data_IF_470888704431
#
_entry.id   IF_470888704431
#
_cell.length_a   1.000
_cell.length_b   1.000
_cell.length_c   1.000
_cell.angle_alpha   90.00
_cell.angle_beta   90.00
_cell.angle_gamma   90.00
#
_symmetry.space_group_name_H-M   'P 1'
#
loop_
_entity.id
_entity.type
_entity.pdbx_description
1 polymer ?
#
# COMPACT_ATOMS: atom_id res chain seq x y z
N UNK A 1 -6.65 -2.86 28.18
CA UNK A 1 -6.19 -1.34 27.37
C UNK A 1 -5.17 -0.75 28.02
N UNK A 2 -3.95 -0.74 27.43
CA UNK A 2 -2.77 0.42 27.75
C UNK A 2 -3.18 1.42 27.60
N UNK A 3 -2.78 2.52 28.55
CA UNK A 3 -2.80 4.16 28.64
C UNK A 3 -2.57 4.90 26.95
N UNK A 4 -1.37 4.00 26.19
CA UNK A 4 -1.56 4.49 25.04
C UNK A 4 -2.93 4.12 23.97
N UNK A 5 -3.34 3.54 24.39
CA UNK A 5 -4.69 3.27 23.27
C UNK A 5 -5.87 3.71 23.67
N UNK A 6 -6.14 4.20 24.60
CA UNK A 6 -6.96 5.33 25.21
C UNK A 6 -6.79 6.74 24.53
N UNK A 7 -5.55 7.07 24.88
CA UNK A 7 -5.45 8.38 24.08
C UNK A 7 -5.61 8.52 22.80
N UNK A 8 -5.18 7.57 21.79
CA UNK A 8 -5.59 7.38 20.62
C UNK A 8 -6.82 7.34 19.69
N UNK A 9 -7.49 6.22 20.82
CA UNK A 9 -9.26 6.27 20.42
C UNK A 9 -9.75 7.61 21.03
N UNK A 10 -9.12 8.12 22.01
CA UNK A 10 -10.43 9.41 22.11
C UNK A 10 -10.03 10.53 21.35
N UNK A 11 -8.59 10.44 20.40
CA UNK A 11 -8.19 12.27 20.05
C UNK A 11 -8.89 11.49 18.28
N UNK A 12 -8.71 9.89 17.64
CA UNK A 12 -9.15 9.92 16.51
C UNK A 12 -10.68 8.87 16.40
N UNK A 13 -11.43 8.19 16.94
CA UNK A 13 -12.37 7.63 16.99
C UNK A 13 -13.78 8.18 18.13
N UNK A 14 -13.15 9.36 18.87
CA UNK A 14 -14.15 9.46 20.13
C UNK A 14 -14.68 8.01 21.09
N UNK A 15 -15.79 8.30 21.23
CA UNK A 15 -16.13 7.36 22.49
C UNK A 15 -17.06 6.49 21.95
N UNK A 16 -16.81 5.70 20.39
CA UNK A 16 -17.36 4.75 19.61
C UNK A 16 -16.73 3.39 20.54
N UNK A 17 -17.60 2.47 20.65
CA UNK A 17 -17.69 1.53 21.10
C UNK A 17 -17.45 0.17 20.43
N UNK A 18 -18.23 0.35 19.47
CA UNK A 18 -18.28 -0.66 18.55
C UNK A 18 -16.75 -1.17 18.15
N UNK A 19 -15.84 -0.33 18.08
CA UNK A 19 -14.28 -0.65 17.78
C UNK A 19 -14.11 -1.76 18.93
N UNK A 20 -14.64 -1.50 20.17
CA UNK A 20 -13.77 -2.44 21.00
C UNK A 20 -14.32 -3.79 20.89
N UNK A 21 -15.16 -4.43 20.08
CA UNK A 21 -15.63 -5.16 19.67
C UNK A 21 -15.52 -6.01 18.46
N UNK A 22 -14.33 -5.58 18.20
CA UNK A 22 -14.07 -5.73 16.29
C UNK A 22 -12.50 -6.34 16.58
N UNK A 23 -12.72 -7.08 15.99
CA UNK A 23 -10.95 -7.89 16.17
C UNK A 23 -9.56 -6.78 15.96
N UNK A 24 -8.74 -6.75 16.97
CA UNK A 24 -7.78 -5.96 16.53
C UNK A 24 -7.03 -4.96 15.42
N UNK A 25 -7.12 -5.99 14.44
CA UNK A 25 -6.36 -5.33 13.26
C UNK A 25 -7.71 -4.61 12.18
N UNK A 26 -9.10 -4.64 12.15
CA UNK A 26 -10.03 -4.17 12.02
C UNK A 26 -10.33 -2.46 12.77
N UNK A 27 -9.95 -3.02 14.07
CA UNK A 27 -9.99 -1.65 14.98
C UNK A 27 -8.92 -0.49 14.61
N UNK A 28 -7.68 -1.29 14.35
CA UNK A 28 -6.55 -0.59 13.84
C UNK A 28 -6.65 0.00 12.58
N UNK A 29 -7.40 -0.54 11.20
CA UNK A 29 -8.16 -0.53 10.09
C UNK A 29 -8.60 0.75 10.09
N UNK A 30 -9.65 0.83 11.17
CA UNK A 30 -10.32 2.28 11.57
C UNK A 30 -9.38 3.34 11.65
N UNK A 31 -8.79 2.83 13.48
CA UNK A 31 -8.39 4.13 13.56
C UNK A 31 -7.18 4.78 12.62
N UNK A 32 -6.51 4.11 11.94
CA UNK A 32 -5.74 4.51 10.99
C UNK A 32 -6.50 5.03 9.79
N UNK A 33 -7.46 4.74 9.27
CA UNK A 33 -8.23 5.86 8.50
C UNK A 33 -8.82 6.96 9.39
N UNK A 34 -8.91 7.16 10.04
CA UNK A 34 -9.87 8.43 11.17
C UNK A 34 -8.66 9.23 11.16
N UNK A 35 -7.48 8.69 11.79
CA UNK A 35 -6.29 9.36 11.77
C UNK A 35 -5.96 10.33 10.28
N UNK A 36 -5.64 9.43 9.70
CA UNK A 36 -5.52 9.86 7.85
C UNK A 36 -6.05 11.04 7.88
N UNK A 37 -7.13 10.76 7.92
CA UNK A 37 -8.29 12.37 8.05
C UNK A 37 -8.20 13.50 8.78
N UNK A 38 -8.18 12.87 9.82
CA UNK A 38 -8.28 14.11 10.99
C UNK A 38 -7.05 15.10 10.64
N UNK A 39 -6.09 14.44 9.76
CA UNK A 39 -4.61 14.79 9.37
C UNK A 39 -4.53 15.62 8.62
N UNK A 40 -5.55 15.93 7.76
CA UNK A 40 -5.78 16.36 6.34
C UNK A 40 -5.08 15.62 5.08
N UNK A 41 -4.85 14.20 5.00
CA UNK A 41 -4.43 13.25 4.30
C UNK A 41 -5.47 12.43 3.89
N UNK A 42 -5.16 12.53 2.64
CA UNK A 42 -6.75 11.80 1.68
C UNK A 42 -5.66 10.88 0.59
N UNK A 43 -5.92 9.44 0.72
CA UNK A 43 -5.59 8.44 -0.07
C UNK A 43 -6.27 8.46 -1.41
N UNK A 44 -7.15 9.52 -2.27
CA UNK A 44 -8.19 9.59 -3.32
C UNK A 44 -7.35 10.14 -4.84
N UNK A 45 -6.99 8.90 -5.50
CA UNK A 45 -6.16 8.82 -6.70
C UNK A 45 -6.50 10.25 -7.57
N UNK A 46 -5.80 11.08 -6.99
CA UNK A 46 -5.62 12.25 -7.81
C UNK A 46 -5.37 12.90 -9.02
N UNK A 47 -4.25 11.44 -9.02
CA UNK A 47 -3.47 11.65 -10.63
C UNK A 47 -3.94 11.02 -11.53
N UNK A 48 -4.87 10.22 -11.24
CA UNK A 48 -5.10 8.65 -12.85
C UNK A 48 -6.55 9.42 -13.04
N UNK A 49 -7.66 10.31 -12.32
CA UNK A 49 -8.27 11.13 -13.42
C UNK A 49 -7.48 11.86 -14.69
N UNK A 50 -6.67 12.48 -14.02
CA UNK A 50 -5.94 13.31 -15.18
C UNK A 50 -5.36 12.73 -16.08
N UNK A 51 -5.15 11.07 -15.76
CA UNK A 51 -4.17 10.85 -16.41
C UNK A 51 -4.69 9.74 -17.79
N UNK A 52 -6.13 8.98 -17.69
CA UNK A 52 -7.11 8.85 -17.86
C UNK A 52 -8.00 9.69 -19.17
N UNK A 53 -7.97 11.28 -18.76
CA UNK A 53 -8.71 12.30 -19.35
C UNK A 53 -7.24 12.25 -20.61
N UNK A 54 -6.13 12.93 -20.01
CA UNK A 54 -5.06 12.85 -20.96
C UNK A 54 -4.73 11.46 -22.37
N UNK A 55 -5.33 10.25 -21.83
CA UNK A 55 -5.23 9.28 -22.17
C UNK A 55 -6.25 9.33 -23.14
N UNK A 56 -7.51 8.97 -23.05
CA UNK A 56 -8.88 9.45 -23.68
C UNK A 56 -8.78 10.45 -24.64
N UNK A 57 -8.32 11.53 -24.42
CA UNK A 57 -7.95 12.70 -25.35
C UNK A 57 -7.00 12.40 -26.48
N UNK A 58 -6.22 11.59 -26.42
CA UNK A 58 -4.98 11.47 -27.05
C UNK A 58 -5.49 9.98 -28.04
N UNK A 59 -6.62 9.40 -27.75
CA UNK A 59 -7.13 7.95 -28.67
C UNK A 59 -6.37 7.25 -27.95
N UNK A 60 -5.39 7.21 -26.72
CA UNK A 60 -4.32 5.94 -26.21
C UNK A 60 -5.35 5.05 -25.26
N UNK A 61 -5.37 3.71 -25.96
CA UNK A 61 -6.17 2.55 -25.39
C UNK A 61 -4.80 1.82 -24.01
N UNK A 62 -5.53 2.56 -22.45
CA UNK A 62 -4.28 2.19 -21.58
C UNK A 62 -4.29 0.87 -21.36
N UNK A 63 -2.58 0.38 -21.22
CA UNK A 63 -2.51 -0.94 -21.08
C UNK A 63 -2.86 -1.46 -19.18
N UNK A 64 -3.88 -2.32 -19.33
CA UNK A 64 -4.26 -2.69 -17.87
C UNK A 64 -2.98 -3.34 -16.98
N UNK A 65 -2.59 -3.50 -16.11
CA UNK A 65 -1.33 -3.51 -15.24
C UNK A 65 -2.12 -4.27 -13.93
N UNK A 66 -3.21 -4.48 -13.67
CA UNK A 66 -3.58 -5.54 -12.69
C UNK A 66 -3.54 -7.15 -12.82
N UNK A 67 -2.70 -7.19 -11.49
CA UNK A 67 -3.12 -8.61 -11.72
C UNK A 67 -4.31 -9.20 -10.86
N UNK A 68 -5.11 -10.11 -11.95
CA UNK A 68 -6.28 -10.84 -11.29
C UNK A 68 -6.02 -12.16 -10.84
N UNK A 69 -6.13 -11.89 -9.29
CA UNK A 69 -5.75 -13.03 -8.39
C UNK A 69 -7.21 -13.87 -7.74
N UNK A 70 -7.50 -14.40 -8.34
CA UNK A 70 -8.77 -15.50 -7.88
C UNK A 70 -8.33 -16.39 -6.71
N UNK A 71 -9.58 -16.32 -5.73
CA UNK A 71 -9.53 -16.90 -4.93
C UNK A 71 -10.49 -18.10 -5.15
N UNK A 72 -9.47 -19.62 -4.80
CA UNK A 72 -9.83 -20.65 -4.88
C UNK A 72 -10.85 -20.84 -3.61
N UNK A 73 -12.50 -21.40 -3.57
CA UNK A 73 -13.20 -21.88 -2.81
C UNK A 73 -13.48 -20.80 -1.61
N UNK A 74 -13.55 -19.36 -2.04
CA UNK A 74 -13.82 -18.62 -0.67
C UNK A 74 -14.64 -18.63 0.56
N UNK A 75 -15.50 -19.73 0.42
CA UNK A 75 -16.17 -19.97 1.85
C UNK A 75 -15.47 -20.52 2.52
N UNK A 76 -14.41 -21.98 1.82
CA UNK A 76 -13.63 -22.60 2.54
C UNK A 76 -12.35 -21.77 3.35
N UNK A 77 -11.50 -20.55 2.58
CA UNK A 77 -11.05 -19.72 2.73
C UNK A 77 -11.08 -18.87 3.90
N UNK A 78 -12.78 -18.28 3.94
CA UNK A 78 -13.32 -17.64 5.54
C UNK A 78 -13.33 -18.42 6.47
N UNK A 79 -13.85 -19.94 6.54
CA UNK A 79 -13.83 -20.69 7.33
C UNK A 79 -12.42 -21.15 7.89
N UNK A 80 -11.17 -21.24 7.05
CA UNK A 80 -9.97 -21.39 7.63
C UNK A 80 -9.17 -20.13 8.18
N UNK A 81 -9.62 -18.86 7.48
CA UNK A 81 -9.15 -17.67 7.94
C UNK A 81 -9.66 -17.26 9.44
N UNK A 82 -11.06 -17.52 9.58
CA UNK A 82 -11.54 -17.52 11.15
C UNK A 82 -10.76 -19.04 12.11
N UNK A 83 -10.52 -19.55 11.70
CA UNK A 83 -10.35 -21.18 12.24
C UNK A 83 -8.47 -20.89 12.42
N UNK A 84 -7.93 -20.46 11.70
CA UNK A 84 -6.69 -19.98 12.08
C UNK A 84 -6.12 -18.73 12.72
N UNK A 85 -5.46 -19.11 13.66
CA UNK A 85 -5.53 -17.94 14.83
C UNK A 85 -4.48 -16.89 14.15
N UNK A 86 -4.46 -15.91 14.07
CA UNK A 86 -3.53 -14.65 13.26
C UNK A 86 -3.42 -13.87 14.72
N UNK A 87 -2.18 -13.42 14.66
CA UNK A 87 -1.44 -13.02 15.73
C UNK A 87 -1.74 -11.40 15.35
N UNK A 88 -3.23 -10.40 15.56
CA UNK A 88 -3.64 -9.32 14.80
C UNK A 88 -2.99 -8.31 15.80
N UNK A 89 -2.55 -8.80 17.26
CA UNK A 89 -2.21 -7.63 18.18
C UNK A 89 -1.15 -7.20 17.22
N UNK A 90 0.37 -7.88 16.84
CA UNK A 90 1.48 -7.03 16.24
C UNK A 90 1.28 -6.15 15.27
N UNK A 91 0.18 -6.27 14.10
CA UNK A 91 -0.60 -5.59 13.46
C UNK A 91 -1.17 -4.43 13.83
N UNK A 92 -1.87 -4.59 15.36
CA UNK A 92 -2.84 -3.28 15.64
C UNK A 92 -1.69 -2.23 16.27
N UNK A 93 -0.42 -3.16 17.02
CA UNK A 93 0.66 -2.46 17.66
C UNK A 93 1.12 -1.06 16.89
N UNK A 94 1.61 -1.94 15.43
CA UNK A 94 2.26 -1.30 14.28
C UNK A 94 1.32 -0.10 13.46
N UNK A 95 0.22 -0.30 13.96
CA UNK A 95 -0.51 0.58 13.53
C UNK A 95 -1.11 1.85 14.36
N UNK A 96 -0.90 1.55 15.70
CA UNK A 96 -0.60 2.60 16.71
C UNK A 96 0.40 3.20 17.34
N UNK A 97 1.74 2.61 16.88
CA UNK A 97 2.79 3.42 16.80
C UNK A 97 2.90 4.24 15.36
N UNK A 98 2.16 3.90 14.17
CA UNK A 98 2.10 4.74 12.70
C UNK A 98 2.00 6.00 13.61
N UNK A 99 0.02 5.31 13.93
CA UNK A 99 -1.23 6.86 14.30
C UNK A 99 -0.37 7.65 15.70
N UNK A 100 0.48 7.32 16.48
CA UNK A 100 0.99 7.98 17.81
C UNK A 100 1.91 8.75 17.39
N UNK A 101 3.29 8.17 16.26
CA UNK A 101 4.81 8.71 16.42
C UNK A 101 4.63 9.17 14.71
N UNK A 102 4.25 8.82 13.80
CA UNK A 102 4.35 8.81 12.13
C UNK A 102 3.79 9.92 11.12
N UNK A 103 2.49 10.08 11.58
CA UNK A 103 1.56 11.11 11.16
C UNK A 103 2.24 12.22 10.95
N UNK A 104 2.98 13.22 12.49
CA UNK A 104 3.54 14.30 11.23
C UNK A 104 4.72 14.42 10.06
N UNK A 105 5.81 12.74 10.56
CA UNK A 105 6.38 12.54 9.15
C UNK A 105 5.64 11.84 7.63
N UNK A 106 3.87 11.19 7.83
CA UNK A 106 3.45 11.54 6.83
C UNK A 106 2.86 12.77 6.21
N UNK A 107 2.93 13.95 7.01
CA UNK A 107 1.98 15.15 6.47
C UNK A 107 3.99 15.61 5.88
N UNK A 108 4.17 15.80 6.29
CA UNK A 108 5.90 16.08 5.74
C UNK A 108 5.90 15.55 4.48
N UNK A 109 6.13 13.68 4.47
CA UNK A 109 6.35 13.34 2.99
C UNK A 109 4.99 13.98 2.00
N UNK A 110 3.85 13.83 2.33
CA UNK A 110 2.47 14.69 1.48
C UNK A 110 3.08 15.56 1.09
N UNK A 111 3.75 16.52 1.43
CA UNK A 111 4.11 17.94 1.37
C UNK A 111 4.95 18.08 0.33
N UNK A 112 6.02 17.22 0.75
CA UNK A 112 6.90 16.97 -0.55
C UNK A 112 6.73 16.32 -1.64
N UNK A 113 5.75 15.38 -1.77
CA UNK A 113 4.90 15.01 -2.43
C UNK A 113 4.20 15.92 -3.62
N UNK A 114 3.52 16.82 -3.11
CA UNK A 114 2.84 17.31 -3.78
C UNK A 114 3.69 18.79 -4.27
N UNK A 115 4.87 19.14 -4.15
CA UNK A 115 5.54 20.49 -5.00
C UNK A 115 7.08 19.26 -5.55
N UNK A 116 6.71 17.67 -5.45
CA UNK A 116 7.97 16.76 -6.33
C UNK A 116 9.44 17.49 -6.16
N UNK A 117 9.61 17.51 -4.26
CA UNK A 117 10.42 17.19 -3.60
C UNK A 117 11.09 15.71 -3.69
N UNK A 118 11.64 15.10 -5.01
CA UNK A 118 12.14 13.93 -4.56
C UNK A 118 13.47 13.72 -3.90
N UNK A 119 13.93 14.51 -3.46
CA UNK A 119 14.93 14.51 -2.81
C UNK A 119 14.33 14.03 -1.02
N UNK A 120 14.06 15.00 -0.71
CA UNK A 120 13.02 14.79 0.98
C UNK A 120 12.16 13.38 0.55
N UNK A 121 11.60 13.11 -0.46
CA UNK A 121 10.38 11.67 -0.28
C UNK A 121 11.78 10.33 -0.56
N UNK A 122 12.95 10.73 -0.72
CA UNK A 122 14.23 9.63 -0.74
C UNK A 122 14.73 9.60 0.69
N UNK A 123 14.75 10.35 1.62
CA UNK A 123 14.85 10.89 2.87
C UNK A 123 13.79 10.27 3.80
N UNK A 124 13.38 10.77 3.45
CA UNK A 124 11.53 9.85 4.07
C UNK A 124 10.75 8.77 3.68
N UNK A 125 11.62 8.06 3.83
CA UNK A 125 11.07 6.46 2.99
C UNK A 125 10.02 5.97 3.74
N UNK A 126 8.80 5.96 3.36
CA UNK A 126 7.24 5.24 3.11
C UNK A 126 7.68 3.90 4.15
N UNK A 127 7.65 3.66 4.82
CA UNK A 127 6.88 2.37 5.80
C UNK A 127 5.86 2.19 5.82
N UNK A 128 5.33 1.08 5.08
CA UNK A 128 3.69 1.02 5.21
C UNK A 128 3.06 0.72 6.20
N UNK A 129 2.11 1.13 7.24
CA UNK A 129 2.02 0.44 8.68
C UNK A 129 0.96 -0.30 8.40
N UNK A 130 0.07 -0.84 7.51
CA UNK A 130 -0.28 -1.84 7.13
C UNK A 130 0.39 -3.23 6.61
N UNK A 131 1.89 -2.94 6.15
CA UNK A 131 2.61 -4.04 5.58
C UNK A 131 2.84 -5.49 6.95
N UNK A 132 2.44 -4.63 8.02
CA UNK A 132 2.61 -6.10 9.27
C UNK A 132 1.56 -6.74 9.06
N UNK A 133 -0.09 -6.04 9.46
CA UNK A 133 -1.07 -6.29 8.96
C UNK A 133 -1.21 -7.56 7.81
N UNK A 134 -1.02 -6.74 6.44
CA UNK A 134 -0.71 -8.00 4.95
C UNK A 134 0.31 -9.15 5.27
N UNK A 135 1.79 -8.66 6.35
CA UNK A 135 2.29 -10.16 6.23
C UNK A 135 1.92 -10.65 7.60
N UNK A 136 1.21 -10.40 8.42
CA UNK A 136 0.37 -11.48 9.05
C UNK A 136 -0.99 -12.08 8.85
N UNK A 137 -1.56 -11.45 8.00
CA UNK A 137 -2.54 -11.77 7.07
C UNK A 137 -1.76 -13.52 6.00
N UNK A 138 -0.81 -12.78 5.02
CA UNK A 138 -0.46 -13.82 4.26
C UNK A 138 0.52 -14.77 4.74
N UNK A 139 1.39 -14.66 5.83
CA UNK A 139 1.68 -15.79 6.71
C UNK A 139 0.94 -16.50 7.66
N UNK A 140 -0.54 -16.18 7.75
CA UNK A 140 -1.19 -17.58 8.44
C UNK A 140 -1.47 -19.01 7.30
N UNK A 141 -1.33 -19.77 7.69
CA UNK A 141 -1.87 -21.06 7.38
C UNK A 141 -2.84 -20.94 5.93
N UNK A 142 -3.48 -20.60 5.99
CA UNK A 142 -5.18 -20.56 5.08
C UNK A 142 -4.52 -19.46 4.06
N UNK A 143 -3.69 -18.40 4.24
CA UNK A 143 -3.08 -17.60 3.34
C UNK A 143 -1.77 -18.15 2.34
N UNK A 144 -0.93 -18.95 2.40
CA UNK A 144 -0.04 -19.92 2.35
C UNK A 144 -0.77 -21.01 1.52
N UNK A 145 -1.26 -21.53 2.07
CA UNK A 145 -1.89 -22.50 1.18
C UNK A 145 -2.55 -22.07 -0.49
N UNK A 146 -2.57 -20.45 -0.10
CA UNK A 146 -3.27 -20.03 -1.55
C UNK A 146 -2.49 -19.17 -2.60
N UNK A 147 -1.08 -18.97 -1.82
CA UNK A 147 0.14 -18.64 -2.11
C UNK A 147 -0.16 -17.16 -2.33
N UNK A 148 -0.70 -16.46 -1.03
CA UNK A 148 -1.01 -15.10 -1.21
C UNK A 148 0.70 -14.37 -0.40
N UNK A 149 1.34 -15.53 0.31
CA UNK A 149 2.66 -15.19 1.04
C UNK A 149 3.46 -14.93 -0.30
N UNK A 150 2.99 -14.60 -1.22
CA UNK A 150 4.49 -14.59 -2.67
C UNK A 150 3.16 -13.59 -3.66
N UNK A 151 2.53 -13.30 -3.52
CA UNK A 151 1.71 -12.17 -3.82
C UNK A 151 2.02 -10.80 -4.20
N UNK A 152 3.14 -10.14 -3.52
CA UNK A 152 3.90 -8.70 -3.72
C UNK A 152 4.40 -9.22 -4.63
N UNK A 153 5.20 -10.12 -4.44
CA UNK A 153 6.52 -10.33 -5.74
C UNK A 153 5.92 -10.56 -7.12
N UNK A 154 4.37 -11.56 -7.44
CA UNK A 154 3.91 -11.75 -8.34
C UNK A 154 3.60 -10.61 -9.06
N UNK A 155 2.91 -9.77 -8.34
CA UNK A 155 2.42 -8.42 -8.60
C UNK A 155 3.66 -7.49 -9.42
N UNK A 156 4.94 -7.63 -8.35
CA UNK A 156 6.02 -7.00 -9.38
C UNK A 156 6.73 -7.01 -10.82
N UNK A 157 6.26 -8.85 -10.55
CA UNK A 157 6.89 -9.49 -12.03
C UNK A 157 6.27 -8.83 -12.97
N UNK A 158 4.89 -9.35 -12.71
CA UNK A 158 3.78 -9.01 -13.65
C UNK A 158 3.59 -7.77 -14.52
N UNK A 159 4.02 -6.73 -13.03
CA UNK A 159 4.06 -5.58 -13.85
C UNK A 159 5.21 -5.34 -14.68
N UNK A 160 6.43 -5.84 -14.28
CA UNK A 160 7.57 -5.40 -14.89
C UNK A 160 7.92 -6.35 -16.09
N UNK A 161 7.11 -7.26 -16.33
CA UNK A 161 6.91 -7.91 -17.77
C UNK A 161 6.02 -7.29 -18.94
N UNK A 162 4.95 -6.38 -18.46
CA UNK A 162 4.17 -5.53 -19.01
C UNK A 162 5.18 -4.37 -19.26
N UNK A 163 5.64 -3.92 -18.51
CA UNK A 163 6.86 -2.68 -18.88
C UNK A 163 7.81 -2.73 -19.62
N UNK A 164 8.08 -4.00 -19.37
CA UNK A 164 9.44 -4.57 -20.55
C UNK A 164 9.06 -4.91 -21.92
N UNK A 165 8.10 -5.12 -21.89
CA UNK A 165 6.95 -5.30 -23.55
C UNK A 165 6.78 -4.70 -24.00
N UNK A 166 6.03 -3.26 -22.82
CA UNK A 166 5.64 -1.92 -23.55
C UNK A 166 6.82 -1.17 -24.27
N UNK A 167 8.25 -1.38 -23.53
CA UNK A 167 9.38 -0.75 -23.83
C UNK A 167 9.77 -1.54 -25.11
N UNK A 168 9.58 -2.40 -25.27
CA UNK A 168 10.49 -3.34 -26.47
C UNK A 168 9.64 -2.97 -27.98
N UNK A 169 8.04 -2.73 -27.67
CA UNK A 169 7.13 -2.75 -28.72
C UNK A 169 7.03 -0.86 -29.31
N UNK A 170 6.97 0.25 -28.15
CA UNK A 170 6.81 1.38 -28.45
C UNK A 170 8.05 2.52 -28.25
N UNK A 171 8.31 3.57 -29.25
CA UNK A 171 8.98 3.92 -28.94
C UNK A 171 9.19 5.17 -27.31
N UNK A 172 7.97 5.22 -27.34
CA UNK A 172 7.74 5.40 -25.67
C UNK A 172 7.08 5.09 -25.18
N UNK A 173 6.79 5.02 -23.93
CA UNK A 173 5.78 4.80 -23.12
C UNK A 173 5.86 5.56 -21.73
N UNK A 174 4.19 5.30 -21.29
CA UNK A 174 3.68 6.69 -19.97
C UNK A 174 3.44 5.31 -18.64
N UNK A 175 4.16 5.54 -17.74
CA UNK A 175 3.60 4.57 -16.82
C UNK A 175 3.25 5.21 -15.33
N UNK A 176 2.38 4.54 -14.65
CA UNK A 176 2.25 6.00 -13.20
C UNK A 176 2.62 4.76 -11.79
N UNK A 177 3.39 4.67 -11.31
CA UNK A 177 3.52 3.98 -9.97
C UNK A 177 3.76 4.99 -8.80
N UNK A 178 3.02 4.15 -7.60
CA UNK A 178 3.68 5.11 -5.57
C UNK A 178 4.87 5.27 -5.84
N UNK A 179 5.04 6.51 -5.44
CA UNK A 179 6.78 6.78 -5.59
C UNK A 179 7.29 6.07 -4.49
N UNK A 180 7.10 5.82 -3.65
CA UNK A 180 7.91 4.75 -2.77
C UNK A 180 7.86 3.71 -3.07
N UNK A 181 7.54 2.96 -4.58
CA UNK A 181 7.83 1.51 -4.95
C UNK A 181 8.48 2.04 -6.27
N UNK A 182 8.84 2.74 -6.55
CA UNK A 182 9.83 3.43 -7.43
C UNK A 182 11.22 3.28 -7.31
N UNK A 183 11.02 4.29 -5.86
CA UNK A 183 11.97 4.36 -5.18
C UNK A 183 12.54 4.03 -3.83
N UNK A 184 12.44 2.71 -3.77
CA UNK A 184 12.59 1.66 -2.68
C UNK A 184 14.21 1.19 -3.24
N UNK A 185 14.88 0.95 -2.31
CA UNK A 185 15.67 0.25 -2.48
C UNK A 185 15.91 -0.66 -3.75
N UNK A 186 14.87 -1.36 -3.35
CA UNK A 186 14.95 -3.07 -4.11
C UNK A 186 13.57 -2.67 -5.17
N UNK A 187 12.74 -1.34 -5.42
CA UNK A 187 11.88 -0.95 -6.24
C UNK A 187 11.91 -1.19 -8.12
N UNK A 188 10.79 -0.43 -8.53
CA UNK A 188 10.81 -1.03 -9.87
C UNK A 188 11.83 -0.55 -10.74
N UNK A 189 12.79 0.81 -10.57
CA UNK A 189 13.51 1.37 -11.16
C UNK A 189 14.94 0.21 -10.94
N UNK A 190 15.51 0.52 -9.88
CA UNK A 190 16.55 -0.44 -9.64
C UNK A 190 16.18 -2.02 -10.44
N UNK A 191 14.89 -2.83 -10.50
CA UNK A 191 14.88 -3.44 -10.98
C UNK A 191 14.95 -3.53 -12.62
N UNK A 192 14.70 -2.59 -12.91
CA UNK A 192 15.13 -2.22 -14.72
C UNK A 192 16.22 -1.79 -14.31
N UNK A 193 17.14 -1.11 -13.91
CA UNK A 193 18.69 -0.71 -13.77
C UNK A 193 19.11 -2.33 -13.78
N UNK A 194 18.83 -3.63 -12.97
CA UNK A 194 19.09 -4.82 -13.11
C UNK A 194 19.36 -5.23 -14.71
N UNK A 195 18.18 -5.12 -15.37
CA UNK A 195 18.00 -5.51 -16.27
C UNK A 195 18.45 -5.03 -17.42
N UNK A 196 19.05 -4.24 -17.29
CA UNK A 196 20.01 -3.20 -18.56
C UNK A 196 19.52 -2.20 -18.70
N UNK A 197 18.50 -1.24 -18.72
CA UNK A 197 17.64 0.26 -18.55
C UNK A 197 18.55 0.95 -18.17
N UNK A 198 18.85 1.85 -18.70
CA UNK A 198 19.08 3.14 -18.38
C UNK A 198 18.19 3.73 -17.48
N UNK A 199 18.21 4.50 -16.30
CA UNK A 199 17.54 5.25 -15.28
C UNK A 199 18.16 6.82 -15.31
N UNK A 200 17.59 7.51 -15.92
CA UNK A 200 17.66 9.26 -15.61
C UNK A 200 16.66 9.49 -14.82
N UNK A 201 17.54 10.07 -13.63
CA UNK A 201 16.69 10.49 -12.40
C UNK A 201 16.28 12.15 -12.69
N UNK A 202 14.89 12.52 -12.34
CA UNK A 202 14.80 14.04 -12.78
C UNK A 202 15.89 14.74 -11.77
#
# INVERSE_FOLDING_TARGET
MGAGQSVSKARYLGSDRGVERKRPMLAAGELYQAAIKRSGLARSPVVWPVVERAAKRAGIKPTPTALDYKIKDPRQALKEFRAGGMDDTACFRSILVAVERDLPTMVERANAWSVGDVEALRRLPREDPQAACMDAMASSGAARKRGIDDLERRMREHWLGIATAALQRNRSTFAVLPISRLTAPDGYLARLQALGYEVEAP
#
